data_IF_844345421579
#
_entry.id   IF_844345421579
#
_cell.length_a   1.000
_cell.length_b   1.000
_cell.length_c   1.000
_cell.angle_alpha   90.00
_cell.angle_beta   90.00
_cell.angle_gamma   90.00
#
_symmetry.space_group_name_H-M   'P 1'
#
loop_
_entity.id
_entity.type
_entity.pdbx_description
1 polymer ?
#
# COMPACT_ATOMS: atom_id res chain seq x y z
N UNK A 1 2.14 23.14 -53.54
CA UNK A 1 3.04 22.46 -54.22
C UNK A 1 2.80 20.47 -53.53
N UNK A 2 3.73 19.96 -54.34
CA UNK A 2 3.54 18.73 -53.57
C UNK A 2 4.35 18.50 -52.54
N UNK A 3 5.25 19.14 -52.44
CA UNK A 3 5.54 19.44 -51.01
C UNK A 3 4.68 20.09 -49.69
N UNK A 4 3.96 20.51 -49.87
CA UNK A 4 2.54 20.98 -49.03
C UNK A 4 2.03 19.80 -48.56
N UNK A 5 1.49 18.61 -49.22
CA UNK A 5 0.47 17.59 -49.08
C UNK A 5 1.39 17.15 -48.45
N UNK A 6 3.31 16.62 -48.80
CA UNK A 6 3.61 15.76 -47.65
C UNK A 6 4.09 16.30 -46.36
N UNK A 7 4.05 17.45 -46.31
CA UNK A 7 4.15 18.81 -44.96
C UNK A 7 2.88 18.06 -44.46
N UNK A 8 1.52 18.05 -44.68
CA UNK A 8 0.74 17.95 -44.25
C UNK A 8 0.05 16.91 -43.49
N UNK A 9 0.42 15.60 -44.09
CA UNK A 9 0.87 14.35 -43.98
C UNK A 9 1.87 14.33 -42.89
N UNK A 10 2.66 14.31 -43.17
CA UNK A 10 3.72 14.59 -41.61
C UNK A 10 3.10 14.86 -40.57
N UNK A 11 2.55 16.36 -40.47
CA UNK A 11 2.12 17.16 -39.22
C UNK A 11 0.50 16.12 -38.63
N UNK A 12 0.13 15.90 -39.71
CA UNK A 12 -0.94 15.09 -39.32
C UNK A 12 -0.65 13.84 -38.45
N UNK A 13 0.19 13.12 -39.43
CA UNK A 13 0.59 11.72 -38.45
C UNK A 13 1.21 12.41 -36.83
N UNK A 14 2.38 13.30 -36.97
CA UNK A 14 2.90 13.90 -35.51
C UNK A 14 1.49 14.03 -34.68
N UNK A 15 0.47 14.93 -35.08
CA UNK A 15 -0.72 15.48 -33.90
C UNK A 15 -1.42 13.79 -33.76
N UNK A 16 -1.59 13.22 -34.61
CA UNK A 16 -1.76 12.06 -33.99
C UNK A 16 -1.13 10.84 -33.16
N UNK A 17 0.24 11.11 -33.15
CA UNK A 17 0.76 10.19 -32.36
C UNK A 17 1.25 11.13 -31.20
N UNK A 18 0.91 11.97 -31.10
CA UNK A 18 1.09 12.91 -29.83
C UNK A 18 -0.46 12.91 -29.07
N UNK A 19 -1.42 12.53 -29.61
CA UNK A 19 -2.77 12.70 -28.72
C UNK A 19 -2.58 10.87 -28.24
N UNK A 20 -2.11 9.95 -29.33
CA UNK A 20 -1.95 8.93 -28.81
C UNK A 20 -1.38 8.59 -27.61
N UNK A 21 -0.12 9.57 -27.78
CA UNK A 21 1.07 9.10 -26.64
C UNK A 21 -0.03 9.99 -24.95
N UNK A 22 -0.35 11.47 -25.32
CA UNK A 22 -1.28 12.04 -24.06
C UNK A 22 -2.40 11.05 -23.20
N UNK A 23 -2.83 10.24 -24.42
CA UNK A 23 -4.03 9.44 -24.04
C UNK A 23 -3.44 7.65 -23.04
N UNK A 24 -2.38 7.34 -23.66
CA UNK A 24 -1.68 6.15 -23.14
C UNK A 24 -1.17 6.73 -21.98
N UNK A 25 -0.34 7.85 -21.93
CA UNK A 25 0.02 8.99 -21.04
C UNK A 25 -0.69 8.89 -19.71
N UNK A 26 -2.17 9.61 -19.97
CA UNK A 26 -3.12 9.60 -18.93
C UNK A 26 -3.61 8.69 -17.68
N UNK A 27 -3.32 7.22 -19.37
CA UNK A 27 -3.92 6.04 -18.65
C UNK A 27 -3.06 5.37 -17.79
N UNK A 28 -1.88 5.65 -18.03
CA UNK A 28 -0.80 5.14 -17.48
C UNK A 28 -1.04 5.61 -16.25
N UNK A 29 -0.72 6.68 -15.85
CA UNK A 29 -0.99 7.49 -14.93
C UNK A 29 -2.00 7.06 -13.79
N UNK A 30 -3.28 7.31 -14.25
CA UNK A 30 -4.02 6.71 -13.34
C UNK A 30 -4.14 5.03 -12.98
N UNK A 31 -3.82 4.22 -13.91
CA UNK A 31 -2.95 2.81 -13.20
C UNK A 31 -1.88 2.48 -12.02
N UNK A 32 -0.79 3.36 -12.46
CA UNK A 32 0.15 3.42 -11.48
C UNK A 32 -0.18 3.80 -9.92
N UNK A 33 -0.71 5.26 -10.40
CA UNK A 33 -1.80 5.75 -8.53
C UNK A 33 -2.54 4.24 -8.27
N UNK A 34 -3.29 4.09 -8.81
CA UNK A 34 -4.54 2.75 -8.51
C UNK A 34 -3.40 1.30 -8.19
N UNK A 35 -2.22 1.34 -8.57
CA UNK A 35 -1.52 0.15 -7.93
C UNK A 35 -0.97 0.39 -6.72
N UNK A 36 -0.76 1.74 -6.67
CA UNK A 36 0.01 2.39 -5.27
C UNK A 36 -0.76 2.16 -4.43
N UNK A 37 -2.14 2.81 -4.77
CA UNK A 37 -2.79 3.08 -3.30
C UNK A 37 -3.06 1.34 -2.78
N UNK A 38 -3.41 0.42 -3.96
CA UNK A 38 -3.76 -1.08 -3.30
C UNK A 38 -2.44 -1.26 -2.75
N UNK A 39 -1.42 -1.29 -3.08
CA UNK A 39 0.02 -1.88 -2.48
C UNK A 39 -0.07 -1.31 -1.06
N UNK A 40 -0.16 0.25 -0.98
CA UNK A 40 0.26 0.47 0.19
C UNK A 40 -1.02 0.01 1.25
N UNK A 41 -2.51 0.25 0.86
CA UNK A 41 -3.71 -0.22 1.88
C UNK A 41 -3.41 -1.79 1.96
N UNK A 42 -2.99 -2.64 1.10
CA UNK A 42 -2.46 -3.90 1.41
C UNK A 42 -1.84 -3.99 2.38
N UNK A 43 0.07 -3.55 2.69
CA UNK A 43 0.49 -3.17 3.96
C UNK A 43 -0.40 -2.99 4.90
N UNK A 44 -0.64 -1.96 4.79
CA UNK A 44 -1.06 -0.92 6.15
C UNK A 44 -2.44 -2.09 6.90
N UNK A 45 -3.19 -2.72 6.36
CA UNK A 45 -4.04 -3.35 6.65
C UNK A 45 -3.25 -4.43 6.79
N UNK A 46 -2.60 -4.94 6.20
CA UNK A 46 -1.83 -6.24 6.58
C UNK A 46 -0.75 -6.28 8.08
N UNK A 47 -0.27 -4.59 8.94
CA UNK A 47 0.56 -4.61 9.81
C UNK A 47 -0.47 -4.52 10.98
N UNK A 48 -1.72 -3.52 10.35
CA UNK A 48 -2.58 -3.43 11.20
C UNK A 48 -3.13 -4.80 12.35
N UNK A 49 -3.90 -5.61 10.65
CA UNK A 49 -4.08 -7.10 11.18
C UNK A 49 -3.24 -8.02 12.01
N UNK A 50 -1.67 -7.84 11.93
CA UNK A 50 -0.89 -8.81 12.99
C UNK A 50 -0.83 -8.03 13.89
N UNK A 51 -0.71 -6.63 14.29
CA UNK A 51 -0.89 -5.85 15.43
C UNK A 51 -1.72 -6.29 16.68
N UNK A 52 -3.23 -6.36 15.75
CA UNK A 52 -4.30 -6.67 16.19
C UNK A 52 -4.59 -8.24 17.13
N UNK A 53 -4.14 -8.89 16.24
CA UNK A 53 -3.95 -10.20 16.50
C UNK A 53 -2.81 -10.46 17.82
N UNK A 54 -1.77 -9.94 17.39
CA UNK A 54 -0.55 -9.99 18.17
C UNK A 54 -1.28 -9.30 20.31
N UNK A 55 -1.81 -8.73 19.96
CA UNK A 55 -2.65 -7.87 21.25
C UNK A 55 -3.97 -8.94 22.10
N UNK A 56 -4.45 -9.91 20.83
CA UNK A 56 -5.24 -10.44 21.41
C UNK A 56 -5.10 -11.54 21.87
N UNK A 57 -3.86 -12.11 21.42
CA UNK A 57 -2.71 -13.31 22.05
C UNK A 57 -2.35 -12.63 23.26
N UNK A 58 -2.06 -11.58 22.95
CA UNK A 58 -1.26 -11.23 24.64
C UNK A 58 -2.01 -11.03 25.62
N UNK A 59 -3.75 -10.83 25.20
CA UNK A 59 -4.79 -10.48 26.29
C UNK A 59 -5.29 -11.94 26.79
N UNK A 60 -5.15 -12.97 25.73
CA UNK A 60 -5.31 -14.40 26.09
C UNK A 60 -4.26 -14.55 26.99
N UNK A 61 -2.56 -15.12 26.53
CA UNK A 61 -1.98 -15.35 27.67
C UNK A 61 -1.82 -14.61 28.96
N UNK A 62 -2.14 -13.18 29.03
CA UNK A 62 -2.02 -12.71 30.43
C UNK A 62 -3.70 -13.11 31.30
N UNK A 63 -4.21 -13.50 30.63
CA UNK A 63 -5.45 -13.84 31.53
C UNK A 63 -5.08 -15.67 32.00
N UNK A 64 -4.30 -15.90 30.94
CA UNK A 64 -3.83 -17.60 31.84
C UNK A 64 -2.43 -17.27 32.71
N UNK A 65 -2.00 -16.51 33.23
CA UNK A 65 -1.14 -16.05 33.78
C UNK A 65 0.32 -16.19 33.86
N UNK A 66 0.62 -16.46 32.40
CA UNK A 66 1.51 -16.34 31.55
C UNK A 66 2.31 -14.76 31.91
N UNK A 67 3.72 -14.96 32.11
CA UNK A 67 4.89 -13.34 32.66
C UNK A 67 4.82 -12.76 31.04
N UNK A 68 4.78 -11.43 31.75
CA UNK A 68 4.66 -10.29 30.57
C UNK A 68 6.23 -10.69 29.62
N UNK A 69 7.24 -10.84 30.37
CA UNK A 69 8.49 -10.72 29.30
C UNK A 69 8.37 -12.62 27.63
N UNK A 70 7.38 -13.72 28.96
CA UNK A 70 7.54 -14.99 27.94
C UNK A 70 6.54 -14.28 26.88
N UNK A 71 5.12 -13.21 27.03
CA UNK A 71 3.98 -12.69 26.10
C UNK A 71 5.01 -12.05 25.07
N UNK A 72 5.70 -11.25 25.73
CA UNK A 72 6.38 -10.17 24.36
C UNK A 72 7.37 -10.93 23.58
N UNK A 73 7.99 -11.76 24.16
CA UNK A 73 8.66 -13.11 22.65
C UNK A 73 7.79 -13.34 22.04
N UNK A 74 6.94 -14.47 22.64
CA UNK A 74 5.67 -14.99 22.18
C UNK A 74 5.21 -14.32 21.18
N UNK A 75 4.57 -13.10 21.45
CA UNK A 75 3.57 -12.42 20.46
C UNK A 75 4.50 -11.12 19.51
N UNK A 76 5.91 -11.33 19.91
CA UNK A 76 6.52 -10.19 19.18
C UNK A 76 6.37 -8.44 19.30
N UNK A 77 5.47 -8.65 20.71
CA UNK A 77 5.36 -7.22 21.36
C UNK A 77 6.29 -6.41 22.73
N UNK A 78 6.62 -5.62 22.81
CA UNK A 78 7.71 -5.30 23.35
C UNK A 78 7.02 -5.29 24.89
N UNK A 79 7.77 -5.40 26.32
CA UNK A 79 7.40 -5.46 27.40
C UNK A 79 6.26 -4.92 27.65
N UNK A 80 6.60 -3.21 27.59
CA UNK A 80 5.83 -2.02 27.80
C UNK A 80 4.41 -1.74 27.01
N UNK A 81 4.14 -2.42 25.72
CA UNK A 81 3.22 -2.64 25.10
C UNK A 81 2.31 -4.33 25.90
N UNK A 82 2.93 -5.29 26.53
CA UNK A 82 2.05 -5.79 27.23
C UNK A 82 1.96 -5.32 27.89
N UNK A 83 2.42 -4.72 29.03
CA UNK A 83 2.16 -3.63 30.05
C UNK A 83 1.11 -3.10 30.09
N UNK A 84 1.27 -2.10 28.98
CA UNK A 84 -0.14 -1.41 28.70
C UNK A 84 -1.70 -1.97 28.15
N UNK A 85 -1.22 -3.44 27.52
CA UNK A 85 -2.25 -4.24 27.47
C UNK A 85 -2.98 -4.64 28.79
N UNK A 86 -2.25 -4.89 29.85
CA UNK A 86 -2.42 -5.62 31.05
C UNK A 86 -3.16 -4.40 31.78
N UNK A 87 -2.45 -3.10 31.80
CA UNK A 87 -2.79 -1.87 32.76
C UNK A 87 -4.45 -1.17 31.82
N UNK A 88 -5.27 -1.79 30.54
CA UNK A 88 -6.17 -1.25 30.25
C UNK A 88 -7.07 -2.14 30.54
N UNK A 89 -7.00 -2.53 31.63
CA UNK A 89 -8.18 -3.47 32.15
C UNK A 89 -8.53 -3.20 33.42
#
# INVERSE_FOLDING_TARGET
>A
TALDLINQDREARRLYEIREKARHDEVSLLNSAREEARAEGLTEGRVEGKYDKAVEVARAMLRRGIDVKDIADMTGLTVDEVIRIKGSN
#
